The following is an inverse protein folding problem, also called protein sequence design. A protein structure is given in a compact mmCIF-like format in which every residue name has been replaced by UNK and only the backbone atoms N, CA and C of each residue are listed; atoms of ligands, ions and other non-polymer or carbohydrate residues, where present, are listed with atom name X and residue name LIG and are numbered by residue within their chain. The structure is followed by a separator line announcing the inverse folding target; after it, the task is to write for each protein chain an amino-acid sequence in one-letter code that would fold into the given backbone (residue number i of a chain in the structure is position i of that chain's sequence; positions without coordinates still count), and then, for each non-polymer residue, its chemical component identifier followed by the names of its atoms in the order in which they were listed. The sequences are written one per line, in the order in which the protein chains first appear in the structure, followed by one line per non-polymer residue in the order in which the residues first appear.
data_IF_538655874628
#
_entry.id   IF_538655874628
#
_cell.length_a   1.000
_cell.length_b   1.000
_cell.length_c   1.000
_cell.angle_alpha   90.00
_cell.angle_beta   90.00
_cell.angle_gamma   90.00
#
_symmetry.space_group_name_H-M   'P 1'
#
loop_
_entity.id
_entity.type
_entity.pdbx_description
1 polymer ?
#
# COMPACT_ATOMS: atom_id res chain seq x y z
N UNK A 1 -102.47 9.01 -1.51
CA UNK A 1 -101.34 8.32 -1.72
C UNK A 1 -99.90 8.84 -1.68
N UNK A 2 -99.14 8.33 -0.17
CA UNK A 2 -97.87 9.15 -0.45
C UNK A 2 -96.81 8.02 -0.86
N UNK A 3 -96.13 7.93 -1.65
CA UNK A 3 -95.58 6.81 -1.92
C UNK A 3 -93.74 7.17 -1.62
N UNK A 4 -93.45 6.46 -0.39
CA UNK A 4 -92.23 6.15 0.72
C UNK A 4 -90.59 5.97 -0.97
N UNK A 5 -90.20 6.55 -0.90
CA UNK A 5 -89.20 6.88 -1.56
C UNK A 5 -87.88 6.00 -0.73
N UNK A 6 -87.35 4.88 -1.60
CA UNK A 6 -86.02 4.23 -0.82
C UNK A 6 -84.55 4.86 -0.89
N UNK A 7 -83.93 5.03 0.12
CA UNK A 7 -82.44 5.39 -0.18
C UNK A 7 -81.70 4.52 -0.89
N UNK A 8 -80.84 5.32 -2.28
CA UNK A 8 -79.92 4.40 -2.79
C UNK A 8 -78.61 4.30 -2.10
N UNK A 9 -78.44 3.12 -1.82
CA UNK A 9 -77.21 2.89 -1.30
C UNK A 9 -76.31 2.66 -2.27
N UNK A 10 -75.35 4.17 -1.90
CA UNK A 10 -74.00 4.72 -2.95
C UNK A 10 -73.10 3.71 -2.58
N UNK A 11 -72.90 2.21 -3.63
CA UNK A 11 -71.52 1.99 -2.63
C UNK A 11 -69.88 2.79 -3.24
N UNK A 12 -69.40 2.64 -2.36
CA UNK A 12 -67.86 3.73 -1.76
C UNK A 12 -67.21 2.36 -2.48
N UNK A 13 -66.58 2.83 -4.24
CA UNK A 13 -65.52 2.60 -4.47
C UNK A 13 -64.14 2.87 -4.07
N UNK A 14 -63.43 1.82 -3.24
CA UNK A 14 -62.02 1.74 -2.55
C UNK A 14 -61.04 1.91 -3.28
N UNK A 15 -60.12 2.82 -3.66
CA UNK A 15 -59.13 2.85 -4.81
C UNK A 15 -58.00 1.61 -4.07
N UNK A 16 -57.61 1.09 -5.02
CA UNK A 16 -57.00 0.05 -4.62
C UNK A 16 -55.32 0.18 -4.99
N UNK A 17 -54.55 0.26 -3.66
CA UNK A 17 -53.70 1.34 -3.69
C UNK A 17 -52.62 -0.32 -3.80
N UNK A 18 -51.26 0.08 -5.28
CA UNK A 18 -50.41 -0.64 -5.45
C UNK A 18 -49.53 -0.85 -4.70
N UNK A 19 -49.20 -1.76 -3.76
CA UNK A 19 -48.05 -2.00 -3.22
C UNK A 19 -47.04 -1.82 -3.46
N UNK A 20 -46.59 -1.09 -3.73
CA UNK A 20 -44.74 -0.92 -4.74
C UNK A 20 -43.73 -1.14 -3.83
N UNK A 21 -43.53 -2.57 -4.06
CA UNK A 21 -42.02 -2.94 -4.30
C UNK A 21 -41.40 -1.96 -3.34
N UNK A 22 -41.09 -2.66 -1.96
CA UNK A 22 -40.46 -2.39 -0.21
C UNK A 22 -39.29 -3.58 -0.32
N UNK A 23 -39.52 -4.31 -1.51
CA UNK A 23 -37.72 -5.38 -1.51
C UNK A 23 -36.39 -4.79 -1.68
N UNK A 24 -36.49 -3.88 -2.58
CA UNK A 24 -35.52 -3.44 -2.96
C UNK A 24 -34.59 -2.68 -1.61
N UNK A 25 -35.50 -1.82 -0.99
CA UNK A 25 -34.80 -1.10 0.41
C UNK A 25 -34.19 -1.91 1.59
N UNK A 26 -34.92 -3.33 1.70
CA UNK A 26 -33.87 -4.04 2.37
C UNK A 26 -32.78 -4.55 2.03
N UNK A 27 -32.40 -5.13 1.12
CA UNK A 27 -31.40 -5.24 0.16
C UNK A 27 -30.19 -4.29 0.32
N UNK A 28 -30.46 -3.12 0.10
CA UNK A 28 -29.54 -1.85 0.63
C UNK A 28 -29.24 -1.67 1.84
N UNK A 29 -30.04 -2.11 2.70
CA UNK A 29 -30.07 -2.02 4.67
C UNK A 29 -28.53 -3.33 5.20
N UNK A 30 -29.03 -4.44 4.51
CA UNK A 30 -27.58 -5.67 4.67
C UNK A 30 -26.60 -4.74 3.95
N UNK A 31 -26.36 -4.39 2.79
CA UNK A 31 -25.14 -4.42 2.70
C UNK A 31 -24.41 -2.95 3.40
N UNK A 32 -25.39 -2.33 4.31
CA UNK A 32 -24.61 -0.68 4.72
C UNK A 32 -24.03 -1.63 6.13
N UNK A 33 -24.77 -2.73 6.59
CA UNK A 33 -24.09 -3.57 7.51
C UNK A 33 -22.40 -4.74 7.10
N UNK A 34 -22.38 -5.06 5.88
CA UNK A 34 -21.67 -5.95 5.39
C UNK A 34 -20.36 -5.03 4.55
N UNK A 35 -20.68 -3.77 4.18
CA UNK A 35 -19.95 -2.64 3.28
C UNK A 35 -18.45 -2.06 4.25
N UNK A 36 -19.02 -2.18 5.49
CA UNK A 36 -17.69 -1.44 6.12
C UNK A 36 -16.81 -2.56 6.73
N UNK A 37 -16.63 -3.77 6.79
CA UNK A 37 -16.19 -5.00 6.77
C UNK A 37 -15.44 -5.53 5.70
N UNK A 38 -16.02 -5.09 4.35
CA UNK A 38 -15.59 -5.42 2.94
C UNK A 38 -14.64 -4.30 2.80
N UNK A 39 -15.06 -3.30 2.80
CA UNK A 39 -14.16 -2.18 2.68
C UNK A 39 -12.52 -2.30 3.67
N UNK A 40 -12.59 -1.95 4.81
CA UNK A 40 -11.73 -2.75 5.75
C UNK A 40 -10.65 -3.62 5.11
N UNK A 41 -11.27 -4.89 4.58
CA UNK A 41 -10.32 -6.23 4.00
C UNK A 41 -10.09 -5.71 2.79
N UNK A 42 -10.90 -5.33 1.57
CA UNK A 42 -9.88 -4.51 0.42
C UNK A 42 -9.08 -3.16 0.51
N UNK A 43 -9.51 -2.23 1.57
CA UNK A 43 -8.16 -1.04 1.73
C UNK A 43 -6.95 -2.20 2.60
N UNK A 44 -7.00 -2.81 3.47
CA UNK A 44 -5.97 -3.90 4.18
C UNK A 44 -5.12 -4.70 2.85
N UNK A 45 -6.20 -5.29 2.00
CA UNK A 45 -5.05 -5.61 1.01
C UNK A 45 -4.27 -4.92 -0.02
N UNK A 46 -4.81 -3.29 -0.13
CA UNK A 46 -4.18 -2.08 -1.26
C UNK A 46 -2.75 -2.24 -0.41
N UNK A 47 -3.18 -1.60 0.83
CA UNK A 47 -2.16 -1.24 1.79
C UNK A 47 -0.49 -2.52 2.06
N UNK A 48 -1.08 -3.88 2.47
CA UNK A 48 -0.11 -5.10 2.71
C UNK A 48 0.38 -5.00 1.35
N UNK A 49 0.24 -5.20 -0.10
CA UNK A 49 0.41 -5.04 -1.20
C UNK A 49 1.22 -4.08 -1.51
N UNK A 50 1.01 -2.95 -1.01
CA UNK A 50 2.21 -2.01 -1.33
C UNK A 50 3.33 -1.96 -0.27
N UNK A 51 3.03 -2.60 0.85
CA UNK A 51 3.97 -2.96 2.12
C UNK A 51 5.62 -3.51 1.04
N UNK A 52 4.64 -4.81 0.23
CA UNK A 52 5.12 -5.34 -0.46
C UNK A 52 6.36 -5.08 -1.51
N UNK A 53 5.68 -3.90 -1.89
CA UNK A 53 5.82 -3.72 -3.40
C UNK A 53 6.93 -2.54 -2.79
N UNK A 54 6.83 -2.01 -1.81
CA UNK A 54 8.11 -0.82 -0.99
C UNK A 54 9.51 -1.73 -0.66
N UNK A 55 9.09 -3.04 -0.08
CA UNK A 55 10.01 -3.72 0.36
C UNK A 55 10.99 -4.21 -0.80
N UNK A 56 10.32 -4.47 -1.58
CA UNK A 56 10.86 -5.02 -3.21
C UNK A 56 11.71 -3.72 -3.81
N UNK A 57 11.52 -2.70 -3.73
CA UNK A 57 12.31 -1.14 -4.08
C UNK A 57 12.65 -1.66 -3.49
N UNK A 58 12.96 -1.14 -2.13
CA UNK A 58 14.17 -0.98 -1.44
C UNK A 58 15.01 -2.40 -1.47
N UNK A 59 14.92 -3.61 -1.92
CA UNK A 59 15.98 -4.29 -1.98
C UNK A 59 16.79 -4.64 -3.25
N UNK A 60 15.93 -3.86 -4.19
CA UNK A 60 16.37 -3.23 -5.57
C UNK A 60 17.29 -2.60 -5.17
N UNK A 61 16.82 -1.47 -5.04
CA UNK A 61 18.06 -0.32 -4.51
C UNK A 61 19.07 -0.72 -3.94
N UNK A 62 18.90 -1.62 -2.76
CA UNK A 62 20.17 -2.29 -1.99
C UNK A 62 21.28 -3.05 -3.08
N UNK A 63 20.18 -4.00 -3.85
CA UNK A 63 20.73 -4.59 -4.73
C UNK A 63 22.19 -3.86 -5.71
N UNK A 64 21.22 -2.68 -6.18
CA UNK A 64 22.20 -1.88 -7.87
C UNK A 64 23.14 -1.25 -6.80
N UNK A 65 23.47 -1.13 -5.59
CA UNK A 65 24.14 -0.41 -4.58
C UNK A 65 25.38 -1.36 -4.52
N UNK A 66 24.94 -2.77 -4.09
CA UNK A 66 26.02 -3.53 -3.85
C UNK A 66 26.76 -3.84 -5.48
N UNK A 67 25.98 -4.07 -5.99
CA UNK A 67 26.78 -4.28 -7.28
C UNK A 67 27.55 -3.55 -7.57
N UNK A 68 27.43 -1.89 -7.62
CA UNK A 68 28.10 -1.11 -7.68
C UNK A 68 29.44 -0.98 -7.17
N UNK A 69 29.72 -1.26 -5.74
CA UNK A 69 30.44 -1.61 -4.67
C UNK A 69 31.52 -2.39 -4.89
N UNK A 70 30.92 -3.83 -6.37
CA UNK A 70 32.05 -4.31 -6.40
C UNK A 70 33.17 -4.10 -7.70
N UNK A 71 32.66 -2.90 -8.35
CA UNK A 71 33.60 -2.61 -9.14
C UNK A 71 34.91 -1.84 -9.05
N UNK A 72 35.56 -2.29 -9.49
CA UNK A 72 37.25 -1.48 -9.18
C UNK A 72 37.28 -0.29 -9.23
N UNK A 73 37.42 0.70 -7.73
CA UNK A 73 37.69 2.50 -7.66
C UNK A 73 36.50 2.60 -7.45
N UNK A 74 35.04 1.56 -7.14
CA UNK A 74 33.70 2.37 -6.30
C UNK A 74 34.49 3.27 -5.12
N UNK A 75 33.57 4.19 -5.23
CA UNK A 75 33.50 5.04 -3.82
C UNK A 75 32.04 5.06 -3.29
N UNK A 76 31.85 5.66 -2.00
CA UNK A 76 31.16 5.57 -1.00
C UNK A 76 29.91 6.45 -2.23
N UNK A 77 30.79 7.89 -2.64
CA UNK A 77 29.76 8.67 -3.17
C UNK A 77 29.37 7.84 -4.52
N UNK A 78 30.06 7.30 -5.17
CA UNK A 78 29.37 6.58 -6.70
C UNK A 78 28.24 5.66 -6.25
N UNK A 79 28.60 5.14 -5.20
CA UNK A 79 27.41 3.76 -4.74
C UNK A 79 26.09 4.80 -4.31
N UNK A 80 26.63 5.50 -3.35
CA UNK A 80 25.44 6.25 -2.59
C UNK A 80 24.14 7.37 -3.79
N UNK A 81 25.16 8.28 -4.56
CA UNK A 81 24.67 8.51 -5.63
C UNK A 81 23.94 7.88 -6.50
N UNK A 82 24.20 6.06 -7.07
CA UNK A 82 23.36 5.35 -7.64
C UNK A 82 22.39 4.97 -7.02
N UNK A 83 22.06 4.60 -5.66
CA UNK A 83 21.61 4.11 -4.67
C UNK A 83 20.02 5.15 -4.40
N UNK A 84 20.68 6.27 -4.30
CA UNK A 84 19.43 7.53 -4.35
C UNK A 84 19.08 7.69 -5.75
N UNK A 85 19.77 7.84 -7.28
CA UNK A 85 19.24 7.91 -8.20
C UNK A 85 17.92 6.57 -8.18
N UNK A 86 17.87 5.32 -7.94
CA UNK A 86 17.14 4.07 -7.80
C UNK A 86 15.75 4.30 -6.99
N UNK A 87 16.45 5.71 -5.80
CA UNK A 87 15.10 5.51 -4.78
C UNK A 87 14.67 6.77 -5.14
N UNK A 88 14.92 7.86 -5.73
CA UNK A 88 14.28 9.17 -6.21
C UNK A 88 13.22 8.61 -7.29
N UNK A 89 13.63 7.62 -7.99
CA UNK A 89 12.57 7.31 -9.56
C UNK A 89 11.49 6.53 -8.66
N UNK A 90 11.49 5.87 -7.69
CA UNK A 90 10.91 5.47 -6.80
C UNK A 90 9.56 6.22 -5.89
N UNK A 91 10.06 7.23 -6.25
CA UNK A 91 10.20 7.93 -5.22
C UNK A 91 9.76 8.14 -3.03
N UNK A 92 11.08 7.37 -2.44
CA UNK A 92 12.02 7.40 -1.51
C UNK A 92 12.97 8.11 -1.51
N UNK A 93 12.98 9.49 -1.58
CA UNK A 93 14.37 10.27 -2.23
C UNK A 93 15.38 9.87 -0.45
N UNK A 94 14.18 9.87 0.54
CA UNK A 94 14.17 10.36 2.11
C UNK A 94 15.02 9.30 2.96
N UNK A 95 14.98 7.82 2.03
CA UNK A 95 15.51 6.33 2.62
C UNK A 95 17.40 6.68 3.08
N UNK A 96 16.93 6.00 3.99
CA UNK A 96 18.58 5.93 4.73
C UNK A 96 19.68 5.10 3.97
N UNK A 97 20.67 5.40 3.61
CA UNK A 97 21.00 4.55 3.03
C UNK A 97 22.79 4.21 3.77
N UNK A 98 23.09 2.68 4.50
CA UNK A 98 24.28 2.48 5.24
C UNK A 98 24.76 1.57 4.20
N UNK A 99 26.09 2.15 4.12
CA UNK A 99 27.48 1.55 3.78
C UNK A 99 28.29 0.95 4.38
N UNK A 100 28.71 -0.52 4.45
CA UNK A 100 29.28 -1.45 5.68
C UNK A 100 30.76 -2.10 4.72
N UNK A 101 31.61 -2.04 4.72
CA UNK A 101 32.28 -1.24 5.75
C UNK A 101 32.65 0.53 5.31
N UNK A 102 31.47 1.65 5.72
CA UNK A 102 31.89 2.79 5.59
C UNK A 102 33.05 3.78 4.85
N UNK A 103 34.43 3.20 4.96
CA UNK A 103 34.92 3.32 3.58
C UNK A 103 34.90 2.31 3.00
N UNK A 104 34.52 1.60 1.91
CA UNK A 104 34.25 0.63 0.70
C UNK A 104 36.11 1.17 -0.03
N UNK A 105 36.87 1.84 -0.05
CA UNK A 105 38.14 2.35 -0.69
C UNK A 105 39.15 1.43 0.05
N UNK A 106 38.80 1.81 1.20
CA UNK A 106 39.72 1.19 2.36
C UNK A 106 39.66 0.08 2.53
N UNK A 107 38.74 -0.92 1.77
CA UNK A 107 38.12 -2.79 2.41
C UNK A 107 39.33 -2.91 1.31
N UNK A 108 39.79 -4.13 2.03
CA UNK A 108 40.68 -5.01 1.46
C UNK A 108 39.43 -5.87 0.30
N UNK A 109 40.51 -5.82 -1.08
CA UNK A 109 40.09 -6.67 -2.15
C UNK A 109 40.00 -8.29 -1.91
N UNK A 110 38.69 -8.11 -1.83
CA UNK A 110 37.61 -10.18 -1.59
C UNK A 110 36.87 -9.49 -0.42
N UNK A 111 36.79 -8.58 0.38
CA UNK A 111 36.07 -8.40 1.62
C UNK A 111 35.01 -8.42 0.99
N UNK A 112 33.91 -8.17 1.68
CA UNK A 112 31.87 -8.44 1.31
C UNK A 112 31.37 -7.17 1.70
N UNK A 113 31.57 -5.71 0.82
CA UNK A 113 30.57 -4.55 0.80
C UNK A 113 28.99 -5.13 1.14
N UNK A 114 28.82 -4.79 2.36
CA UNK A 114 27.14 -4.73 2.89
C UNK A 114 25.94 -3.49 2.32
N UNK A 115 25.42 -3.34 1.76
CA UNK A 115 24.35 -1.84 1.50
C UNK A 115 23.17 -2.66 2.28
N UNK A 116 22.86 -1.41 3.11
CA UNK A 116 21.34 -1.53 3.32
C UNK A 116 20.33 -0.42 3.23
N UNK A 117 19.28 -0.41 2.76
CA UNK A 117 18.87 0.64 2.50
C UNK A 117 17.29 0.34 3.40
N UNK A 118 16.85 1.56 4.35
CA UNK A 118 15.78 2.16 5.33
C UNK A 118 15.00 3.63 4.76
N UNK A 119 13.26 2.97 4.92
CA UNK A 119 12.43 3.99 5.32
C UNK A 119 11.73 3.87 6.19
N UNK A 120 11.18 4.87 6.44
CA UNK A 120 9.85 4.72 7.91
C UNK A 120 9.12 4.67 7.18
N UNK A 121 8.05 3.57 7.38
CA UNK A 121 6.55 3.74 6.56
C UNK A 121 5.92 4.47 6.74
N UNK A 122 6.08 5.76 7.90
CA UNK A 122 5.46 6.27 7.32
C UNK A 122 5.12 7.37 6.49
N UNK A 123 6.29 8.02 6.04
CA UNK A 123 6.66 8.37 4.61
C UNK A 123 6.07 8.13 3.23
N UNK A 124 6.36 6.66 3.67
CA UNK A 124 5.67 6.20 2.07
C UNK A 124 4.55 5.53 1.96
N UNK A 125 3.78 5.28 2.86
CA UNK A 125 2.10 4.20 3.07
C UNK A 125 1.33 5.04 2.29
N UNK A 126 0.40 4.03 1.81
CA UNK A 126 -0.51 4.64 0.50
C UNK A 126 -1.61 4.62 0.66
N UNK A 127 -2.83 4.58 2.17
CA UNK A 127 -3.87 4.89 2.08
C UNK A 127 -3.97 5.87 3.76
N UNK A 128 -2.55 6.03 4.55
CA UNK A 128 -2.39 6.29 6.34
C UNK A 128 -3.36 5.32 6.90
N UNK A 129 -3.09 4.03 6.89
CA UNK A 129 -3.75 2.70 7.59
C UNK A 129 -3.36 2.68 9.34
N UNK A 130 -2.04 2.96 9.70
CA UNK A 130 -0.84 2.67 10.30
C UNK A 130 -1.49 2.82 11.91
N UNK A 131 -2.21 3.57 11.55
CA UNK A 131 -3.25 3.77 13.35
C UNK A 131 -4.59 2.40 13.23
N UNK A 132 -5.34 2.23 11.93
CA UNK A 132 -6.22 1.03 12.32
C UNK A 132 -5.71 -0.19 12.17
N UNK A 133 -4.62 -0.64 11.79
CA UNK A 133 -3.72 -1.76 11.57
C UNK A 133 -2.69 -2.09 11.87
N UNK A 134 -2.18 -3.06 12.29
CA UNK A 134 -0.50 -3.34 12.91
C UNK A 134 0.37 -3.57 10.86
N UNK A 135 1.03 -2.50 10.80
CA UNK A 135 2.15 -1.96 9.97
C UNK A 135 3.66 -1.98 10.59
N UNK A 136 4.40 -2.21 9.66
CA UNK A 136 5.40 -2.16 10.04
C UNK A 136 5.96 -0.80 10.21
N UNK A 137 6.88 -0.60 11.26
CA UNK A 137 7.61 1.34 11.42
C UNK A 137 8.49 1.46 10.44
N UNK A 138 9.45 0.72 9.95
CA UNK A 138 10.03 0.51 9.49
C UNK A 138 10.38 -0.39 7.80
N UNK A 139 10.48 0.15 6.50
CA UNK A 139 10.85 -0.99 5.88
C UNK A 139 12.57 -1.09 5.15
N UNK A 140 12.89 -1.94 5.07
CA UNK A 140 14.57 -2.52 4.95
C UNK A 140 15.04 -3.29 3.92
N UNK A 141 15.72 -2.46 3.06
CA UNK A 141 16.19 -3.64 1.53
C UNK A 141 17.79 -3.77 2.02
N UNK A 142 18.37 -5.19 1.87
CA UNK A 142 19.99 -5.51 2.52
C UNK A 142 20.59 -5.83 1.06
N UNK A 143 21.21 -6.08 0.60
CA UNK A 143 22.20 -6.45 -0.41
C UNK A 143 24.04 -6.51 -0.13
N UNK A 144 24.80 -7.93 -0.21
CA UNK A 144 25.95 -8.01 -0.09
C UNK A 144 27.22 -8.30 -1.49
N UNK A 145 27.96 -7.65 -1.65
CA UNK A 145 28.88 -8.26 -2.86
C UNK A 145 30.11 -8.30 -2.42
N UNK A 146 31.25 -8.95 -3.06
CA UNK A 146 32.24 -9.11 -2.76
C UNK A 146 33.52 -8.10 -3.77
N UNK A 147 34.30 -7.41 -3.46
CA UNK A 147 34.55 -6.50 -4.22
C UNK A 147 36.20 -7.02 -4.90
N UNK A 148 35.84 -7.26 -6.17
CA UNK A 148 36.44 -7.20 -7.15
C UNK A 148 38.56 -7.27 -6.61
N UNK A 149 39.33 -7.92 -7.35
CA UNK A 149 40.84 -7.92 -6.97
C UNK A 149 41.25 -6.68 -8.11
N UNK A 150 41.78 -5.92 -7.07
CA UNK A 150 42.30 -5.22 -7.73
C UNK A 150 43.89 -5.75 -8.86
N UNK A 151 43.56 -5.42 -9.92
CA UNK A 151 44.57 -6.17 -11.31
C UNK A 151 45.70 -5.83 -11.19
#
# INVERSE_FOLDING_TARGET
MVVLGTPRSTALNRPNHPHRTLRRGAEAVELVFAMPILLLVTFAGFEYGWVILRSIQLEHAARIGARESALSGATAESIEATIRTSLTDVGMPDATVTITPADPTAAVAGTSITVEVEVEYASVQLLGLSRLMPLPQSLRGRASMVREPDS
#
